data_IF_654645653907
#
_entry.id   IF_654645653907
#
_cell.length_a   1.000
_cell.length_b   1.000
_cell.length_c   1.000
_cell.angle_alpha   90.00
_cell.angle_beta   90.00
_cell.angle_gamma   90.00
#
_symmetry.space_group_name_H-M   'P 1'
#
loop_
_entity.id
_entity.type
_entity.pdbx_description
1 polymer ?
#
# COMPACT_ATOMS: atom_id res chain seq x y z
N UNK A 1 -0.48 -18.89 -39.11
CA UNK A 1 -0.34 -19.22 -37.69
C UNK A 1 1.68 -18.35 -38.22
N UNK A 2 1.91 -17.35 -38.20
CA UNK A 2 2.70 -16.34 -37.83
C UNK A 2 3.08 -15.34 -36.87
N UNK A 3 2.43 -15.32 -36.01
CA UNK A 3 2.37 -14.53 -34.91
C UNK A 3 2.88 -14.58 -33.56
N UNK A 4 3.67 -16.47 -33.44
CA UNK A 4 4.08 -16.79 -32.34
C UNK A 4 5.23 -16.60 -32.55
N UNK A 5 6.02 -16.63 -33.43
CA UNK A 5 7.47 -16.46 -33.85
C UNK A 5 7.92 -15.00 -33.89
N UNK A 6 7.13 -14.12 -34.43
CA UNK A 6 7.37 -12.33 -34.66
C UNK A 6 7.41 -11.99 -33.09
N UNK A 7 6.26 -12.62 -31.90
CA UNK A 7 5.97 -12.17 -30.74
C UNK A 7 7.09 -12.85 -29.63
N UNK A 8 7.43 -14.07 -30.09
CA UNK A 8 8.85 -14.85 -28.99
C UNK A 8 10.22 -13.71 -29.56
N UNK A 9 9.95 -13.31 -30.81
CA UNK A 9 11.14 -12.35 -30.92
C UNK A 9 11.36 -10.95 -30.67
N UNK A 10 9.91 -10.45 -30.31
CA UNK A 10 9.54 -9.20 -29.82
C UNK A 10 10.35 -8.82 -28.22
N UNK A 11 9.48 -10.73 -27.88
CA UNK A 11 9.54 -10.82 -25.86
C UNK A 11 10.92 -10.64 -25.83
N UNK A 12 11.69 -11.52 -26.13
CA UNK A 12 13.42 -11.68 -26.22
C UNK A 12 13.88 -10.48 -26.69
N UNK A 13 13.56 -9.32 -27.54
CA UNK A 13 14.49 -8.18 -27.74
C UNK A 13 13.84 -7.14 -26.81
N UNK A 14 12.98 -7.42 -26.27
CA UNK A 14 12.20 -6.59 -24.78
C UNK A 14 12.86 -7.35 -23.38
N UNK A 15 13.16 -8.14 -23.32
CA UNK A 15 13.55 -9.20 -22.34
C UNK A 15 15.77 -8.26 -22.54
N UNK A 16 16.09 -8.64 -23.65
CA UNK A 16 17.25 -8.37 -23.35
C UNK A 16 17.61 -6.85 -23.41
N UNK A 17 16.66 -6.03 -23.59
CA UNK A 17 16.94 -4.60 -23.32
C UNK A 17 16.25 -3.84 -22.05
N UNK A 18 15.54 -4.42 -21.34
CA UNK A 18 14.77 -4.91 -19.97
C UNK A 18 16.32 -4.78 -18.99
N UNK A 19 17.14 -6.01 -19.58
CA UNK A 19 17.93 -6.82 -19.00
C UNK A 19 19.54 -5.75 -19.09
N UNK A 20 19.72 -5.10 -20.45
CA UNK A 20 20.57 -4.15 -20.33
C UNK A 20 20.23 -2.89 -19.17
N UNK A 21 18.68 -2.41 -19.47
CA UNK A 21 18.78 -1.18 -18.36
C UNK A 21 18.84 -1.59 -17.08
N UNK A 22 18.12 -3.02 -16.83
CA UNK A 22 18.19 -3.33 -15.25
C UNK A 22 19.68 -3.75 -14.54
N UNK A 23 20.51 -3.87 -15.40
CA UNK A 23 21.90 -4.89 -14.74
C UNK A 23 22.49 -3.89 -13.88
N UNK A 24 22.14 -2.69 -13.59
CA UNK A 24 23.08 -1.88 -12.18
C UNK A 24 22.27 -2.27 -11.22
N UNK A 25 21.23 -2.64 -10.94
CA UNK A 25 20.15 -3.02 -9.93
C UNK A 25 20.39 -4.07 -8.86
N UNK A 26 21.04 -4.38 -7.93
CA UNK A 26 21.52 -5.18 -6.86
C UNK A 26 20.53 -5.26 -5.91
N UNK A 27 19.87 -6.22 -5.47
CA UNK A 27 18.97 -7.20 -4.37
C UNK A 27 18.92 -5.90 -3.09
N UNK A 28 20.03 -5.60 -2.61
CA UNK A 28 20.16 -4.65 -2.24
C UNK A 28 19.70 -3.24 -1.92
N UNK A 29 19.24 -3.14 -3.39
CA UNK A 29 19.12 -1.76 -3.42
C UNK A 29 16.85 -1.74 -3.08
N UNK A 30 16.98 -2.58 -3.21
CA UNK A 30 15.15 -3.32 -2.65
C UNK A 30 15.08 -3.76 -1.34
N UNK A 31 16.56 -4.29 -0.59
CA UNK A 31 16.02 -4.67 0.47
C UNK A 31 16.22 -3.92 1.30
N UNK A 32 14.81 -3.59 2.34
CA UNK A 32 14.33 -2.76 3.30
C UNK A 32 15.48 -3.33 4.51
N UNK A 33 16.18 -4.32 5.13
CA UNK A 33 16.60 -4.61 6.19
C UNK A 33 16.11 -4.51 7.46
N UNK A 34 16.28 -3.46 7.93
CA UNK A 34 15.72 -3.16 9.40
C UNK A 34 14.46 -2.11 9.14
N UNK A 35 14.95 -1.73 8.23
CA UNK A 35 13.90 -0.58 8.01
C UNK A 35 12.36 -1.26 7.76
N UNK A 36 12.05 -3.05 7.62
CA UNK A 36 11.17 -3.66 7.72
C UNK A 36 10.55 -3.66 8.91
N UNK A 37 11.27 -3.98 10.27
CA UNK A 37 10.86 -3.88 11.26
C UNK A 37 10.43 -2.53 11.71
N UNK A 38 11.15 -1.49 11.51
CA UNK A 38 10.13 -0.23 11.66
C UNK A 38 9.27 -0.09 11.75
N UNK A 39 8.55 -0.82 10.15
CA UNK A 39 7.34 -0.71 9.88
C UNK A 39 6.51 -1.22 10.52
N UNK A 40 6.72 -2.80 10.79
CA UNK A 40 5.53 -3.48 12.09
C UNK A 40 5.45 -2.74 13.28
N UNK A 41 6.94 -2.14 13.75
CA UNK A 41 6.53 -0.79 14.80
C UNK A 41 5.81 0.04 14.49
N UNK A 42 5.62 1.01 13.41
CA UNK A 42 4.93 2.04 13.13
C UNK A 42 3.50 0.76 13.12
N UNK A 43 3.06 0.01 12.07
CA UNK A 43 1.96 -0.89 12.29
C UNK A 43 1.58 -1.03 13.51
N UNK A 44 2.23 -1.66 14.37
CA UNK A 44 1.97 -1.99 15.75
C UNK A 44 1.26 -0.65 16.42
N UNK A 45 1.87 0.53 16.54
CA UNK A 45 1.44 2.12 17.03
C UNK A 45 0.44 2.39 16.75
N UNK A 46 0.17 2.21 15.41
CA UNK A 46 -1.43 2.51 14.80
C UNK A 46 -2.68 1.73 15.22
N UNK A 47 -2.35 0.36 15.04
CA UNK A 47 -3.17 -0.36 14.55
C UNK A 47 -3.88 -0.75 16.58
N UNK A 48 -2.94 -1.59 17.37
CA UNK A 48 -2.81 -1.54 19.09
C UNK A 48 -4.08 -0.44 19.35
N UNK A 49 -3.99 0.76 19.41
CA UNK A 49 -4.52 1.89 20.30
C UNK A 49 -5.96 2.24 19.42
N UNK A 50 -5.71 1.55 18.32
CA UNK A 50 -7.61 1.05 17.67
C UNK A 50 -7.85 0.42 17.64
N UNK A 51 -7.24 -1.05 18.06
CA UNK A 51 -8.13 -2.10 18.75
C UNK A 51 -8.28 -1.49 20.11
N UNK A 52 -7.72 -1.32 20.85
CA UNK A 52 -8.10 -1.11 21.94
C UNK A 52 -9.30 -0.08 22.51
N UNK A 53 -8.89 1.00 21.64
CA UNK A 53 -10.32 2.05 21.14
C UNK A 53 -11.46 1.71 21.10
N UNK A 54 -11.85 0.39 20.24
CA UNK A 54 -12.89 -0.20 19.61
C UNK A 54 -13.05 -1.05 20.96
N UNK A 55 -12.51 -1.77 21.19
CA UNK A 55 -13.22 -2.60 22.93
C UNK A 55 -13.56 -1.84 23.52
N UNK A 56 -12.72 -0.66 24.12
CA UNK A 56 -12.87 0.25 25.05
C UNK A 56 -14.58 0.75 24.60
N UNK A 57 -15.03 1.69 23.64
CA UNK A 57 -16.29 1.53 23.06
C UNK A 57 -17.09 1.06 22.88
N UNK A 58 -17.08 -0.65 23.02
CA UNK A 58 -17.92 -1.77 23.24
C UNK A 58 -18.92 -1.69 24.14
N UNK A 59 -17.55 -1.84 25.16
CA UNK A 59 -17.43 -1.77 26.81
C UNK A 59 -18.16 -0.90 27.31
N UNK A 60 -18.00 0.28 26.63
CA UNK A 60 -18.72 1.55 27.95
C UNK A 60 -19.88 1.69 26.71
N UNK A 61 -20.50 1.37 25.59
CA UNK A 61 -21.75 1.23 24.82
C UNK A 61 -22.49 0.26 25.90
N UNK A 62 -22.68 -0.28 26.85
CA UNK A 62 -23.12 -1.02 27.55
C UNK A 62 -23.85 -0.12 29.05
N UNK A 63 -22.69 1.26 29.19
CA UNK A 63 -23.22 1.71 30.61
C UNK A 63 -23.39 3.57 30.28
N UNK A 64 -23.01 3.99 28.79
CA UNK A 64 -23.13 5.56 28.76
C UNK A 64 -23.43 5.68 27.11
N UNK A 65 -24.25 6.75 26.41
CA UNK A 65 -24.18 6.91 24.65
C UNK A 65 -22.92 7.47 24.37
N UNK A 66 -22.73 6.48 23.60
CA UNK A 66 -21.19 6.36 23.00
C UNK A 66 -21.13 7.01 21.63
N UNK A 67 -22.19 7.65 21.01
CA UNK A 67 -22.52 7.78 19.84
C UNK A 67 -20.77 8.69 18.69
N UNK A 68 -20.88 9.34 19.58
CA UNK A 68 -19.47 10.18 18.89
C UNK A 68 -18.44 9.50 18.62
N UNK A 69 -18.04 7.96 19.55
CA UNK A 69 -16.76 7.66 19.21
C UNK A 69 -17.14 5.96 18.60
N UNK A 70 -18.48 5.68 17.91
CA UNK A 70 -18.87 4.69 16.87
C UNK A 70 -18.75 5.40 15.65
N UNK A 71 -18.97 6.60 15.90
CA UNK A 71 -19.18 7.26 14.62
C UNK A 71 -17.58 7.80 13.98
N UNK A 72 -17.20 8.20 15.04
CA UNK A 72 -15.24 8.13 14.99
C UNK A 72 -14.81 6.94 14.28
N UNK A 73 -15.34 5.78 15.26
CA UNK A 73 -15.06 4.04 14.02
C UNK A 73 -15.26 4.10 13.08
N UNK A 74 -16.29 4.66 12.76
CA UNK A 74 -16.97 4.33 10.96
C UNK A 74 -15.97 5.62 10.27
N UNK A 75 -16.07 6.09 10.64
CA UNK A 75 -15.17 7.11 9.55
C UNK A 75 -14.15 6.94 9.44
N UNK A 76 -13.28 6.32 10.54
CA UNK A 76 -12.03 5.63 10.38
C UNK A 76 -11.53 4.63 9.78
N UNK A 77 -12.57 3.77 9.58
CA UNK A 77 -12.73 2.70 8.84
C UNK A 77 -12.78 3.28 7.11
N UNK A 78 -12.97 4.45 6.85
CA UNK A 78 -13.46 4.99 5.45
C UNK A 78 -12.37 4.64 4.44
N UNK A 79 -12.52 3.56 3.22
CA UNK A 79 -11.70 3.70 2.55
C UNK A 79 -11.23 4.72 1.81
N UNK A 80 -12.16 5.85 1.72
CA UNK A 80 -11.88 7.22 0.57
C UNK A 80 -10.33 8.03 0.87
N UNK A 81 -10.28 8.05 2.02
CA UNK A 81 -8.98 8.60 2.60
C UNK A 81 -7.62 8.06 2.11
N UNK A 82 -7.65 6.50 2.04
CA UNK A 82 -6.27 5.76 2.09
C UNK A 82 -6.47 5.88 0.55
N UNK A 83 -7.18 5.38 -0.02
CA UNK A 83 -7.16 5.46 -1.80
C UNK A 83 -7.02 6.68 -2.07
N UNK A 84 -7.40 7.87 -1.58
CA UNK A 84 -7.20 9.32 -2.47
C UNK A 84 -5.49 9.83 -2.26
N UNK A 85 -5.16 9.09 -1.27
CA UNK A 85 -3.89 9.62 -0.49
C UNK A 85 -2.65 8.36 -1.11
N UNK A 86 -3.27 7.29 -1.22
CA UNK A 86 -2.29 5.94 -1.92
C UNK A 86 -2.52 5.89 -3.43
N UNK A 87 -3.20 6.95 -4.50
CA UNK A 87 -3.56 7.00 -6.11
C UNK A 87 -2.57 8.77 -5.98
N UNK A 88 -2.31 9.91 -4.87
CA UNK A 88 -1.83 10.74 -4.85
C UNK A 88 -0.35 10.47 -5.22
N UNK A 89 0.32 9.75 -3.90
CA UNK A 89 1.33 9.41 -3.33
C UNK A 89 2.08 8.39 -4.52
N UNK A 90 1.55 7.54 -5.30
CA UNK A 90 1.78 6.96 -6.62
C UNK A 90 1.85 7.68 -7.96
N UNK A 91 0.99 8.92 -7.70
CA UNK A 91 0.91 9.66 -8.66
C UNK A 91 2.55 10.83 -8.68
N UNK A 92 2.94 11.15 -7.47
CA UNK A 92 4.06 11.41 -7.03
C UNK A 92 4.89 11.13 -6.96
N UNK A 93 4.92 9.57 -6.96
CA UNK A 93 6.03 8.28 -7.14
C UNK A 93 6.81 8.11 -8.64
N UNK A 94 5.34 7.98 -9.28
CA UNK A 94 5.77 8.21 -10.81
C UNK A 94 6.49 9.65 -11.14
N UNK A 95 6.18 10.25 -10.84
CA UNK A 95 6.37 11.59 -11.08
C UNK A 95 8.08 11.90 -10.56
N UNK A 96 8.76 10.91 -9.73
CA UNK A 96 9.58 10.98 -8.98
C UNK A 96 10.45 9.93 -9.99
N UNK A 97 10.38 9.00 -10.47
CA UNK A 97 10.61 8.15 -11.21
C UNK A 97 10.95 8.68 -12.73
N UNK A 98 9.84 9.58 -13.44
CA UNK A 98 10.36 10.24 -14.63
C UNK A 98 11.66 11.21 -14.14
N UNK A 99 11.28 11.97 -12.91
CA UNK A 99 12.38 13.05 -12.14
C UNK A 99 13.52 12.75 -11.39
N UNK A 100 14.21 11.41 -11.06
CA UNK A 100 14.61 11.45 -10.13
C UNK A 100 15.77 12.41 -9.00
N UNK A 101 15.74 13.36 -9.45
CA UNK A 101 16.67 14.46 -8.62
C UNK A 101 16.39 15.24 -7.98
N UNK A 102 14.74 15.19 -7.73
CA UNK A 102 13.79 15.93 -7.28
C UNK A 102 13.74 15.58 -5.96
N UNK A 103 14.56 16.35 -4.91
CA UNK A 103 14.02 16.38 -3.61
C UNK A 103 12.81 16.68 -2.68
N UNK A 104 12.52 17.64 -3.52
CA UNK A 104 10.84 18.10 -2.63
C UNK A 104 9.66 16.80 -3.31
N UNK A 105 10.07 16.23 -4.41
CA UNK A 105 9.24 15.46 -4.58
C UNK A 105 9.43 14.06 -4.31
N UNK A 106 10.34 13.42 -3.71
CA UNK A 106 10.44 12.52 -2.86
C UNK A 106 9.92 12.79 -1.51
N UNK A 107 10.46 13.94 -1.14
CA UNK A 107 9.83 13.94 0.38
C UNK A 107 8.55 14.16 0.05
N UNK A 108 7.71 14.79 -0.93
CA UNK A 108 5.74 14.67 -1.11
C UNK A 108 5.65 13.22 -0.70
N UNK A 109 6.32 12.67 -2.30
CA UNK A 109 6.16 10.79 -2.36
C UNK A 109 6.14 10.02 -1.14
N UNK A 110 7.35 10.25 -0.27
CA UNK A 110 7.93 9.77 0.77
C UNK A 110 6.31 10.12 1.95
N UNK A 111 5.99 10.95 2.43
CA UNK A 111 5.38 11.30 3.38
C UNK A 111 3.69 11.20 3.45
N UNK A 112 3.01 11.43 1.57
CA UNK A 112 2.01 10.87 1.59
C UNK A 112 2.11 9.43 1.60
N UNK A 113 2.70 8.61 0.73
CA UNK A 113 2.64 7.23 1.18
C UNK A 113 2.76 6.99 2.74
N UNK A 114 4.29 7.83 3.31
CA UNK A 114 3.55 6.93 4.72
C UNK A 114 2.69 7.71 5.64
N UNK A 115 1.84 8.67 5.12
CA UNK A 115 0.62 8.80 5.49
C UNK A 115 -0.70 7.74 5.24
N UNK A 116 -0.63 7.57 4.29
CA UNK A 116 -1.27 6.07 3.68
C UNK A 116 -1.28 5.02 4.70
N UNK A 117 0.07 4.52 4.45
CA UNK A 117 0.56 3.92 5.14
C UNK A 117 -0.39 3.59 6.69
N UNK A 118 0.29 4.60 7.71
CA UNK A 118 -0.21 5.20 9.09
C UNK A 118 -2.49 4.65 8.99
N UNK A 119 -3.04 5.68 8.23
CA UNK A 119 -4.01 5.62 7.47
C UNK A 119 -4.57 4.01 7.68
N UNK A 120 -3.73 3.25 6.67
CA UNK A 120 -4.22 2.01 6.57
C UNK A 120 -4.52 0.96 8.05
N UNK A 121 -3.30 1.07 8.77
CA UNK A 121 -2.81 0.34 9.83
C UNK A 121 -3.55 0.84 10.81
N UNK A 122 -4.50 1.94 11.28
CA UNK A 122 -5.21 2.31 11.95
C UNK A 122 -6.84 1.92 11.35
N UNK A 123 -6.80 2.03 10.78
CA UNK A 123 -8.39 1.21 9.61
C UNK A 123 -8.59 -0.25 10.05
N UNK A 124 -7.19 -1.07 9.30
CA UNK A 124 -6.57 -2.19 9.74
C UNK A 124 -7.37 -2.69 11.38
N UNK A 125 -6.26 -1.78 12.16
CA UNK A 125 -7.02 -1.73 14.03
C UNK A 125 -8.35 -1.47 14.04
N UNK A 126 -9.13 -0.56 13.65
CA UNK A 126 -10.28 -0.45 13.91
C UNK A 126 -11.33 -1.38 13.74
N UNK A 127 -10.81 -2.19 12.40
CA UNK A 127 -11.84 -3.36 11.48
C UNK A 127 -11.64 -4.85 12.62
N UNK A 128 -10.16 -4.86 12.52
CA UNK A 128 -10.06 -5.84 13.99
C UNK A 128 -10.29 -5.83 14.88
N UNK A 129 -10.27 -4.64 15.47
CA UNK A 129 -11.15 -4.47 16.74
C UNK A 129 -12.43 -4.87 16.78
N UNK A 130 -13.42 -4.56 15.97
CA UNK A 130 -14.64 -4.74 15.32
C UNK A 130 -14.65 -6.25 15.18
N UNK A 131 -13.66 -6.76 14.65
CA UNK A 131 -14.21 -8.22 14.64
C UNK A 131 -14.09 -8.91 16.10
N UNK A 132 -13.17 -8.52 16.83
CA UNK A 132 -13.23 -9.14 18.02
C UNK A 132 -14.29 -9.11 18.60
N UNK A 133 -15.21 -7.55 18.47
CA UNK A 133 -16.02 -7.53 19.49
C UNK A 133 -17.39 -8.35 19.38
N UNK A 134 -17.41 -8.26 17.66
CA UNK A 134 -18.50 -8.88 17.15
C UNK A 134 -18.90 -10.59 18.10
N UNK A 135 -18.33 -10.87 18.49
CA UNK A 135 -18.74 -12.20 19.21
C UNK A 135 -19.15 -13.29 18.17
N UNK A 136 -18.65 -14.83 18.87
CA UNK A 136 -19.10 -15.96 17.79
C UNK A 136 -19.83 -16.03 17.02
N UNK A 137 -20.17 -16.46 15.84
CA UNK A 137 -21.32 -16.68 14.82
C UNK A 137 -22.69 -17.51 15.42
N UNK A 138 -23.61 -16.80 14.54
CA UNK A 138 -24.86 -17.39 15.45
C UNK A 138 -25.11 -19.21 15.08
N UNK A 139 -25.97 -19.33 15.27
CA UNK A 139 -26.38 -20.87 15.40
C UNK A 139 -26.15 -21.89 13.81
N UNK A 140 -25.54 -21.46 13.04
CA UNK A 140 -25.49 -21.74 11.32
C UNK A 140 -23.99 -22.70 12.17
N UNK A 141 -24.02 -24.04 11.62
CA UNK A 141 -22.94 -24.93 11.87
C UNK A 141 -21.82 -24.56 11.69
N UNK A 142 -20.62 -25.62 12.15
CA UNK A 142 -18.98 -25.27 11.90
C UNK A 142 -18.74 -24.79 10.67
N UNK A 143 -18.83 -25.23 9.44
CA UNK A 143 -18.62 -25.19 8.55
C UNK A 143 -18.81 -24.01 7.87
N UNK A 144 -19.54 -22.96 8.33
CA UNK A 144 -20.25 -21.66 7.78
C UNK A 144 -19.50 -20.61 8.81
N UNK A 145 -19.07 -21.08 9.94
CA UNK A 145 -18.40 -20.35 10.59
C UNK A 145 -16.85 -20.52 9.98
N UNK A 146 -16.45 -21.26 10.03
CA UNK A 146 -15.03 -21.78 9.11
C UNK A 146 -14.58 -20.62 8.23
N UNK A 147 -15.54 -21.12 7.21
CA UNK A 147 -15.87 -20.67 5.67
C UNK A 147 -15.95 -18.99 6.00
N UNK A 148 -16.32 -18.30 6.25
CA UNK A 148 -16.80 -16.73 7.09
C UNK A 148 -15.40 -16.50 7.60
N UNK A 149 -14.88 -17.06 8.57
CA UNK A 149 -13.64 -16.64 9.03
C UNK A 149 -12.53 -16.42 7.98
N UNK A 150 -12.37 -17.57 7.27
CA UNK A 150 -11.53 -18.17 6.18
C UNK A 150 -11.59 -16.72 5.00
N UNK A 151 -12.79 -16.48 4.31
CA UNK A 151 -12.63 -15.48 3.42
C UNK A 151 -12.55 -14.26 4.43
N UNK A 152 -12.87 -13.49 5.64
CA UNK A 152 -12.74 -12.38 6.11
C UNK A 152 -11.03 -12.43 6.42
N UNK A 153 -10.32 -13.22 7.05
CA UNK A 153 -8.75 -13.46 7.34
C UNK A 153 -8.25 -13.50 5.60
N UNK A 154 -8.55 -13.94 4.44
CA UNK A 154 -7.90 -13.96 3.44
C UNK A 154 -7.92 -11.93 2.84
N UNK A 155 -9.74 -11.48 3.72
CA UNK A 155 -9.42 -9.79 2.99
C UNK A 155 -8.54 -9.59 4.00
N UNK A 156 -8.40 -9.23 5.22
CA UNK A 156 -7.50 -8.72 6.15
C UNK A 156 -6.00 -8.70 5.60
N UNK A 157 -5.80 -9.98 4.84
CA UNK A 157 -4.43 -10.31 4.28
C UNK A 157 -4.36 -9.62 3.26
N UNK A 158 -5.32 -9.84 2.16
CA UNK A 158 -5.27 -8.76 0.99
C UNK A 158 -4.95 -6.96 1.34
N UNK A 159 -5.69 -6.53 2.39
CA UNK A 159 -5.66 -5.55 3.03
C UNK A 159 -4.22 -4.67 3.59
N UNK A 160 -3.85 -5.85 4.42
CA UNK A 160 -2.55 -5.71 4.82
C UNK A 160 -1.28 -5.86 3.80
N UNK A 161 -1.07 -6.56 2.80
CA UNK A 161 -0.23 -6.58 2.11
C UNK A 161 -0.69 -5.24 1.05
N UNK A 162 -1.53 -5.00 0.39
CA UNK A 162 -1.66 -3.85 0.28
C UNK A 162 -1.29 -2.29 1.15
N UNK A 163 -1.42 -2.83 2.15
CA UNK A 163 -0.90 -1.56 2.86
C UNK A 163 0.73 -1.51 3.07
N UNK A 164 1.16 -2.88 3.23
CA UNK A 164 2.66 -3.19 3.16
C UNK A 164 3.12 -2.39 1.84
N UNK A 165 2.80 -2.72 0.96
CA UNK A 165 3.09 -2.06 -0.41
C UNK A 165 3.05 -0.76 -0.42
N UNK A 166 2.24 -0.20 0.47
CA UNK A 166 2.29 1.26 0.38
C UNK A 166 3.32 1.84 1.13
N UNK A 167 3.69 1.36 2.31
CA UNK A 167 4.72 1.44 3.12
C UNK A 167 6.32 1.61 2.21
N UNK A 168 6.04 0.16 1.08
CA UNK A 168 7.21 -0.43 0.62
C UNK A 168 7.72 0.88 -0.64
N UNK A 169 6.81 1.48 -1.08
CA UNK A 169 6.89 2.59 -1.85
C UNK A 169 7.65 3.83 -1.26
N UNK A 170 7.25 3.76 -0.29
CA UNK A 170 7.45 4.74 0.77
C UNK A 170 9.01 4.94 0.93
N UNK A 171 9.45 3.38 0.92
CA UNK A 171 10.91 3.31 1.59
C UNK A 171 11.78 3.57 0.34
N UNK A 172 11.13 3.13 -0.76
CA UNK A 172 11.87 3.29 -2.37
C UNK A 172 12.27 4.78 -2.69
N UNK A 173 10.87 5.28 -2.12
CA UNK A 173 11.17 7.16 -2.14
C UNK A 173 11.95 7.89 -0.92
N UNK A 174 12.27 7.15 -0.18
CA UNK A 174 12.78 7.82 0.64
C UNK A 174 13.92 8.78 0.52
N UNK A 175 13.88 9.95 1.24
CA UNK A 175 14.64 11.18 0.57
C UNK A 175 16.16 10.90 1.39
N UNK A 176 15.95 9.91 2.82
CA UNK A 176 17.89 9.23 2.95
C UNK A 176 18.53 8.46 2.07
N UNK A 177 17.96 8.00 0.98
CA UNK A 177 18.39 6.75 -0.18
C UNK A 177 18.56 7.52 -1.41
N UNK A 178 17.93 9.17 -1.25
CA UNK A 178 17.87 9.68 -2.84
C UNK A 178 19.20 9.46 -3.56
N UNK A 179 20.79 9.28 -2.18
CA UNK A 179 21.90 8.90 -3.31
C UNK A 179 22.31 7.89 -2.96
N UNK A 180 21.90 6.67 -3.07
CA UNK A 180 21.94 5.66 -2.10
C UNK A 180 21.00 4.20 -2.78
N UNK A 181 20.82 3.29 -3.22
CA UNK A 181 20.25 2.27 -3.58
C UNK A 181 19.21 2.43 -4.76
N UNK A 182 17.55 2.67 -4.46
CA UNK A 182 16.73 2.49 -5.62
C UNK A 182 16.83 3.86 -6.56
N UNK A 183 16.80 5.09 -5.81
CA UNK A 183 16.41 5.97 -6.69
C UNK A 183 17.96 6.23 -7.10
N UNK A 184 18.63 6.34 -6.67
CA UNK A 184 20.41 6.23 -7.28
C UNK A 184 20.43 5.74 -8.85
N UNK A 185 19.90 4.38 -8.73
CA UNK A 185 19.83 3.57 -9.92
C UNK A 185 18.62 4.21 -11.02
N UNK A 186 17.86 4.54 -10.41
CA UNK A 186 16.55 4.80 -11.40
C UNK A 186 17.27 6.22 -11.99
N UNK A 187 17.85 7.34 -11.53
CA UNK A 187 18.80 8.35 -11.85
C UNK A 187 20.11 8.08 -12.90
N UNK A 188 20.04 6.99 -12.85
CA UNK A 188 21.63 6.46 -13.98
C UNK A 188 20.90 5.97 -15.20
N UNK A 189 19.71 5.51 -15.24
CA UNK A 189 18.56 5.11 -16.33
C UNK A 189 18.52 5.73 -17.52
N UNK A 190 18.25 5.78 -18.31
CA UNK A 190 18.38 6.34 -19.08
C UNK A 190 16.30 6.87 -19.32
N UNK A 191 16.34 8.41 -20.14
CA UNK A 191 15.22 8.47 -19.94
C UNK A 191 14.31 7.49 -20.70
N UNK A 192 14.26 7.15 -21.78
CA UNK A 192 13.44 6.36 -22.48
C UNK A 192 13.05 4.92 -21.81
N UNK A 193 13.87 4.89 -20.21
CA UNK A 193 13.49 3.41 -19.47
C UNK A 193 12.64 4.07 -18.41
N UNK A 194 13.24 5.19 -18.27
CA UNK A 194 12.21 5.82 -16.96
C UNK A 194 10.48 6.71 -17.51
N UNK A 195 10.45 7.20 -18.21
CA UNK A 195 9.41 7.86 -18.52
C UNK A 195 8.04 6.77 -19.05
N UNK A 196 8.26 6.04 -20.01
CA UNK A 196 7.46 4.50 -19.91
C UNK A 196 6.86 4.00 -18.48
N UNK A 197 8.08 3.73 -17.73
CA UNK A 197 7.41 3.43 -16.29
C UNK A 197 6.67 4.14 -15.54
N UNK A 198 7.22 5.46 -15.11
CA UNK A 198 6.60 6.19 -14.84
C UNK A 198 5.40 6.77 -15.06
N UNK A 199 5.00 6.67 -16.82
CA UNK A 199 3.82 6.22 -17.32
C UNK A 199 2.31 5.68 -16.90
N UNK A 200 3.54 4.45 -16.86
CA UNK A 200 2.64 3.29 -16.43
C UNK A 200 2.12 3.24 -15.06
N UNK A 201 3.30 3.61 -13.82
CA UNK A 201 2.52 3.76 -12.67
C UNK A 201 1.61 5.01 -12.23
N UNK A 202 1.65 6.17 -12.94
CA UNK A 202 0.70 7.12 -13.04
C UNK A 202 -0.31 6.87 -14.15
N UNK A 203 -0.60 6.02 -14.90
CA UNK A 203 -1.74 5.85 -15.21
C UNK A 203 -2.74 5.08 -14.66
N UNK A 204 -1.97 3.22 -13.89
CA UNK A 204 -2.56 2.14 -13.17
C UNK A 204 -2.94 3.60 -11.62
N UNK A 205 -2.19 4.17 -11.19
CA UNK A 205 -2.80 5.24 -10.16
C UNK A 205 -4.33 5.95 -10.84
N UNK A 206 -4.32 6.61 -11.66
CA UNK A 206 -5.11 7.05 -12.24
C UNK A 206 -6.54 6.48 -12.34
N UNK A 207 -6.41 4.92 -13.19
CA UNK A 207 -7.27 4.26 -13.61
C UNK A 207 -7.71 3.48 -12.59
N UNK A 208 -7.14 3.69 -11.29
CA UNK A 208 -7.75 3.07 -10.23
C UNK A 208 -8.60 4.02 -9.11
N UNK A 209 -8.32 5.58 -9.42
CA UNK A 209 -8.99 6.66 -9.19
C UNK A 209 -10.27 6.72 -9.57
N UNK A 210 -10.21 6.59 -11.03
CA UNK A 210 -11.31 6.74 -11.94
C UNK A 210 -11.97 5.36 -12.27
N UNK A 211 -11.62 4.33 -11.48
CA UNK A 211 -12.24 2.76 -11.40
C UNK A 211 -13.87 3.45 -9.40
N UNK A 212 -12.51 4.23 -8.76
CA UNK A 212 -13.12 4.51 -7.84
C UNK A 212 -14.19 5.88 -7.61
N UNK A 213 -13.76 6.47 -8.72
CA UNK A 213 -15.15 7.66 -8.47
C UNK A 213 -16.01 7.46 -9.56
N UNK A 214 -15.70 6.34 -10.83
CA UNK A 214 -16.40 6.20 -12.21
C UNK A 214 -18.03 5.34 -11.31
N UNK A 215 -18.18 5.04 -10.10
CA UNK A 215 -19.70 4.80 -9.91
C UNK A 215 -19.92 6.14 -8.89
#
# INVERSE_FOLDING_TARGET
MIAAPVLHTLLLRILHWLRHHTRGFVRSDFWPGRAFLDAFVAFAAWALPAIAGVVVTDWLHGRQPVTYLQTAIQEGIGPHIWNVFGALGMVLFGLLVAAPRQRWLALAAYQVMLNTYSFGALGLGLLLGQWICIGAPPASGLLHASMRAAGIGALFSIAFGLNLAAWYVAFLASPKRMHTGFMLKIAQCAPQFRLPLAATIVAAALASLYLYLGR
#
